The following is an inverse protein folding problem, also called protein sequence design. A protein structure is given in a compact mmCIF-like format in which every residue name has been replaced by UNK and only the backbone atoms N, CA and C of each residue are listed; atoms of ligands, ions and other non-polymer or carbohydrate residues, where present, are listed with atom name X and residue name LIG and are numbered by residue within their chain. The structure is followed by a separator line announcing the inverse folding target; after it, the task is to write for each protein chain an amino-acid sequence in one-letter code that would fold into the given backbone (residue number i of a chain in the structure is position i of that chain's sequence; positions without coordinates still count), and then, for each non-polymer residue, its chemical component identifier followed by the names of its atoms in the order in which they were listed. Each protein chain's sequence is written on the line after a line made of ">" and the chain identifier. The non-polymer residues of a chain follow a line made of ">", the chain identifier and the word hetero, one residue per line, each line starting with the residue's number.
data_IF_064991512938
#
_entry.id   IF_064991512938
#
_cell.length_a   1.000
_cell.length_b   1.000
_cell.length_c   1.000
_cell.angle_alpha   90.00
_cell.angle_beta   90.00
_cell.angle_gamma   90.00
#
_symmetry.space_group_name_H-M   'P 1'
#
loop_
_entity.id
_entity.type
_entity.pdbx_description
1 polymer ?
#
# COMPACT_ATOMS: atom_id res chain seq x y z
N UNK A 1 15.95 35.03 40.10
CA UNK A 1 15.80 35.34 38.43
C UNK A 1 15.22 34.11 38.17
N UNK A 2 14.62 33.60 38.58
CA UNK A 2 14.19 32.58 37.67
C UNK A 2 12.13 31.82 37.49
N UNK A 3 11.42 33.01 37.80
CA UNK A 3 9.93 33.05 37.46
C UNK A 3 9.38 33.12 36.36
N UNK A 4 10.57 33.10 35.20
CA UNK A 4 9.76 33.80 34.21
C UNK A 4 9.66 33.05 32.84
N UNK A 5 10.76 32.14 33.20
CA UNK A 5 10.91 30.58 32.14
C UNK A 5 10.27 29.74 32.39
N UNK A 6 9.33 29.57 33.03
CA UNK A 6 8.37 28.73 33.34
C UNK A 6 7.05 29.04 31.91
N UNK A 7 6.54 30.04 31.81
CA UNK A 7 5.66 30.03 30.61
C UNK A 7 5.87 29.72 29.52
N UNK A 8 7.17 29.83 29.46
CA UNK A 8 7.69 30.34 28.08
C UNK A 8 8.41 28.79 27.86
N UNK A 9 8.87 27.93 28.77
CA UNK A 9 8.53 26.21 27.88
C UNK A 9 7.28 25.71 27.95
N UNK A 10 6.65 26.08 28.50
CA UNK A 10 5.47 25.83 28.51
C UNK A 10 4.47 26.08 27.08
N UNK A 11 4.89 26.91 26.47
CA UNK A 11 4.43 27.65 25.45
C UNK A 11 5.43 27.22 24.20
N UNK A 12 6.11 26.90 24.23
CA UNK A 12 7.52 26.06 23.56
C UNK A 12 6.94 24.27 23.79
N UNK A 13 6.96 24.03 24.88
CA UNK A 13 6.48 22.55 24.37
C UNK A 13 5.12 22.05 23.77
N UNK A 14 3.72 23.07 24.30
CA UNK A 14 2.93 22.98 23.39
C UNK A 14 2.47 23.66 21.73
N UNK A 15 3.27 24.21 21.79
CA UNK A 15 4.19 24.63 19.79
C UNK A 15 4.36 23.14 19.65
N UNK A 16 5.04 22.40 20.00
CA UNK A 16 5.53 20.93 19.80
C UNK A 16 4.26 19.91 19.27
N UNK A 17 3.52 19.72 19.71
CA UNK A 17 2.34 18.83 19.57
C UNK A 17 1.65 19.41 18.92
N UNK A 18 1.59 20.16 18.46
CA UNK A 18 0.69 20.45 17.09
C UNK A 18 1.48 19.87 15.22
N UNK A 19 2.53 19.43 15.76
CA UNK A 19 2.82 18.20 13.89
C UNK A 19 1.80 17.53 14.16
N UNK A 20 0.70 17.87 12.78
CA UNK A 20 -0.17 16.82 12.29
C UNK A 20 1.02 15.48 12.19
N UNK A 21 -0.06 14.36 13.10
CA UNK A 21 0.24 13.24 12.57
C UNK A 21 0.00 13.09 11.11
N UNK A 22 1.41 12.81 10.39
CA UNK A 22 0.59 12.26 8.57
C UNK A 22 -0.12 11.59 8.30
N UNK A 23 -1.51 11.36 8.34
CA UNK A 23 -2.11 10.64 7.93
C UNK A 23 -1.45 9.56 6.98
N UNK A 24 -0.80 8.19 7.08
CA UNK A 24 -0.61 7.27 6.57
C UNK A 24 -2.48 7.06 5.70
N UNK A 25 -2.70 7.76 4.20
CA UNK A 25 -3.17 7.13 3.54
C UNK A 25 -2.74 5.86 2.59
N UNK A 26 -3.46 5.02 2.55
CA UNK A 26 -3.76 3.91 1.99
C UNK A 26 -3.23 4.45 0.33
N UNK A 27 -2.33 4.76 -0.22
CA UNK A 27 -1.97 5.16 -1.70
C UNK A 27 -2.14 3.88 -2.23
N UNK A 28 -2.35 2.53 -1.91
CA UNK A 28 -1.29 1.46 -2.69
C UNK A 28 -0.23 1.39 -3.23
N UNK A 29 -0.02 0.32 -3.94
CA UNK A 29 1.32 -0.08 -4.42
C UNK A 29 1.00 0.62 -5.96
N UNK A 30 2.14 1.33 -6.47
CA UNK A 30 2.25 2.10 -7.74
C UNK A 30 2.40 0.47 -8.95
N UNK A 31 1.86 0.80 -9.57
CA UNK A 31 1.52 -0.49 -10.24
C UNK A 31 3.66 -0.04 -11.38
N UNK A 32 4.58 -1.33 -11.69
CA UNK A 32 5.86 -1.61 -11.84
C UNK A 32 6.34 -1.69 -10.81
N UNK A 33 5.79 -1.69 -9.34
CA UNK A 33 6.83 -2.02 -8.05
C UNK A 33 6.64 -3.74 -8.30
N UNK A 34 8.08 -4.12 -7.86
CA UNK A 34 7.93 -5.67 -7.55
C UNK A 34 8.14 -5.99 -5.63
N UNK A 35 7.80 -6.71 -6.14
CA UNK A 35 7.05 -7.58 -4.43
C UNK A 35 7.90 -8.84 -4.61
N UNK A 36 8.32 -9.01 -3.55
CA UNK A 36 8.86 -10.40 -3.25
C UNK A 36 7.96 -10.93 -2.27
N UNK A 37 8.11 -12.37 -2.74
CA UNK A 37 7.48 -13.30 -1.81
C UNK A 37 7.75 -14.07 -1.27
N UNK A 38 7.93 -14.55 0.03
CA UNK A 38 9.05 -16.08 0.57
C UNK A 38 8.44 -17.09 1.45
N UNK A 39 7.99 -17.78 1.47
CA UNK A 39 7.30 -17.94 3.38
C UNK A 39 8.79 -18.94 3.84
N UNK A 40 8.42 -19.45 4.98
CA UNK A 40 9.37 -20.01 6.41
C UNK A 40 8.09 -21.31 6.84
N UNK A 41 8.79 -22.40 7.02
CA UNK A 41 7.98 -23.15 7.93
C UNK A 41 8.65 -23.02 9.16
N UNK A 42 7.95 -23.55 9.98
CA UNK A 42 8.56 -24.25 11.65
C UNK A 42 8.24 -25.25 11.75
N UNK A 43 8.75 -26.35 12.29
CA UNK A 43 8.32 -27.67 12.47
C UNK A 43 8.99 -27.96 13.50
N UNK A 44 8.53 -29.40 14.26
CA UNK A 44 9.11 -30.10 15.55
C UNK A 44 9.12 -31.47 14.52
N UNK A 45 9.95 -32.26 15.85
CA UNK A 45 10.00 -33.86 15.34
C UNK A 45 10.03 -34.21 16.72
N UNK A 46 9.23 -35.07 17.06
CA UNK A 46 9.21 -35.54 18.31
C UNK A 46 9.14 -34.62 19.62
N UNK A 47 8.64 -33.46 19.20
CA UNK A 47 8.62 -32.25 19.96
C UNK A 47 9.99 -31.32 20.06
N UNK A 48 10.88 -31.63 19.30
CA UNK A 48 12.18 -31.16 19.00
C UNK A 48 11.85 -29.91 18.26
N UNK A 49 11.72 -28.80 18.54
CA UNK A 49 11.97 -28.00 16.92
C UNK A 49 13.23 -28.18 16.02
N UNK A 50 12.69 -27.92 14.69
CA UNK A 50 13.84 -28.23 13.69
C UNK A 50 14.14 -26.58 13.14
N UNK A 51 15.00 -26.82 12.32
CA UNK A 51 15.63 -25.71 11.88
C UNK A 51 14.38 -25.37 10.49
N UNK A 52 14.15 -23.68 11.12
CA UNK A 52 13.15 -23.24 9.94
C UNK A 52 13.74 -23.65 8.63
N UNK A 53 13.03 -23.53 7.32
CA UNK A 53 13.02 -24.08 6.10
C UNK A 53 12.59 -22.82 5.36
N UNK A 54 12.88 -22.13 4.83
CA UNK A 54 12.48 -20.74 3.90
C UNK A 54 12.28 -21.83 1.99
N UNK A 55 11.25 -21.20 1.22
CA UNK A 55 11.10 -21.47 0.08
C UNK A 55 11.90 -20.77 -0.65
N UNK A 56 11.86 -20.58 -1.86
CA UNK A 56 12.57 -20.13 -2.85
C UNK A 56 11.39 -18.70 -2.82
N UNK A 57 12.34 -17.46 -3.27
CA UNK A 57 11.57 -16.42 -3.38
C UNK A 57 11.41 -16.09 -4.58
N UNK A 58 9.96 -15.13 -4.25
CA UNK A 58 8.98 -15.25 -6.08
C UNK A 58 9.01 -13.78 -6.24
N UNK A 59 9.60 -13.50 -7.14
CA UNK A 59 9.30 -11.83 -7.54
C UNK A 59 7.62 -11.88 -8.61
N UNK A 60 7.03 -10.61 -8.41
CA UNK A 60 5.69 -10.23 -9.39
C UNK A 60 5.59 -9.05 -9.59
N UNK A 61 5.29 -8.21 -10.45
CA UNK A 61 4.98 -6.77 -10.59
C UNK A 61 3.61 -6.48 -10.46
N UNK A 62 3.98 -5.25 -9.66
CA UNK A 62 2.26 -4.87 -9.60
C UNK A 62 1.67 -4.22 -10.76
N UNK A 63 0.97 -4.32 -11.28
CA UNK A 63 0.12 -3.63 -12.40
C UNK A 63 -1.02 -2.85 -12.27
N UNK A 64 -1.52 -1.88 -12.96
CA UNK A 64 -2.92 -1.41 -12.64
C UNK A 64 -3.91 -2.37 -13.40
N UNK A 65 -5.37 -2.40 -12.58
CA UNK A 65 -6.36 -2.81 -13.10
C UNK A 65 -6.90 -1.66 -13.66
N UNK A 66 -7.31 -2.07 -15.09
CA UNK A 66 -8.00 -0.76 -16.15
C UNK A 66 -9.85 -1.24 -15.91
N UNK A 67 -10.79 -0.52 -15.55
CA UNK A 67 -12.35 -0.76 -15.74
C UNK A 67 -12.70 -0.05 -16.76
N UNK A 68 -13.11 -0.40 -17.58
CA UNK A 68 -13.47 0.29 -18.97
C UNK A 68 -15.15 -0.09 -19.03
N UNK A 69 -15.74 0.89 -18.99
CA UNK A 69 -17.36 1.18 -19.51
C UNK A 69 -17.19 1.64 -20.96
N UNK A 70 -17.34 0.60 -21.88
CA UNK A 70 -18.13 0.27 -22.91
C UNK A 70 -19.38 0.74 -23.36
N UNK A 71 -19.78 1.72 -24.16
CA UNK A 71 -21.22 2.34 -24.59
C UNK A 71 -21.25 3.22 -25.72
N UNK A 72 -22.68 2.17 -26.38
CA UNK A 72 -22.46 2.80 -27.61
C UNK A 72 -22.91 4.49 -28.11
N UNK A 73 -22.22 5.55 -29.12
CA UNK A 73 -22.82 6.37 -29.33
C UNK A 73 -24.39 6.77 -30.10
N UNK A 74 -24.28 5.29 -30.58
CA UNK A 74 -25.49 5.59 -31.46
C UNK A 74 -26.72 5.40 -30.59
N UNK A 75 -27.66 6.39 -31.05
CA UNK A 75 -29.18 6.51 -30.49
C UNK A 75 -30.10 4.92 -30.85
N UNK A 76 -29.49 4.10 -32.18
CA UNK A 76 -30.33 2.91 -32.26
C UNK A 76 -29.18 2.04 -32.59
N UNK A 77 -29.98 0.89 -33.41
CA UNK A 77 -28.62 0.55 -34.53
C UNK A 77 -28.36 0.54 -35.41
N UNK A 78 -27.47 0.88 -35.97
CA UNK A 78 -26.54 1.05 -37.04
C UNK A 78 -26.43 -0.52 -38.38
N UNK A 79 -27.43 -0.09 -39.60
CA UNK A 79 -27.11 -1.10 -40.35
C UNK A 79 -25.76 -0.61 -41.30
N UNK A 80 -24.93 -1.82 -41.28
CA UNK A 80 -23.78 -1.89 -41.85
C UNK A 80 -24.11 -2.53 -43.45
N UNK A 81 -23.40 -2.18 -44.58
CA UNK A 81 -23.01 -2.92 -45.53
C UNK A 81 -21.66 -4.13 -45.18
N UNK A 82 -21.87 -5.37 -45.13
CA UNK A 82 -20.48 -6.53 -45.21
C UNK A 82 -19.94 -5.73 -46.66
N UNK A 83 -18.49 -5.78 -46.10
CA UNK A 83 -17.22 -5.67 -47.59
C UNK A 83 -17.76 -4.44 -47.94
N UNK A 84 -17.64 -3.41 -47.35
CA UNK A 84 -17.32 -1.72 -47.73
C UNK A 84 -15.80 -1.21 -46.86
#
# INVERSE_FOLDING_TARGET
>A
MYRSVRPLVLLVTGALVLIPAAAALAVGTPAGTSVDNSATVDYAVGGVAQAPIASNLVSFLVDNRIDIAVTTLDAGAITVLPGS
#
